data_IF_461044352109
#
_entry.id   IF_461044352109
#
_cell.length_a   1.000
_cell.length_b   1.000
_cell.length_c   1.000
_cell.angle_alpha   90.00
_cell.angle_beta   90.00
_cell.angle_gamma   90.00
#
_symmetry.space_group_name_H-M   'P 1'
#
loop_
_entity.id
_entity.type
_entity.pdbx_description
1 polymer ?
#
# COMPACT_ATOMS: atom_id res chain seq x y z
N UNK A 1 -14.81 -7.79 -10.11
CA UNK A 1 -14.14 -6.43 -11.01
C UNK A 1 -12.51 -7.25 -11.41
N UNK A 2 -12.44 -7.94 -12.55
CA UNK A 2 -11.62 -8.10 -13.55
C UNK A 2 -10.04 -6.50 -13.87
N UNK A 3 -9.45 -6.58 -13.83
CA UNK A 3 -8.61 -5.75 -13.77
C UNK A 3 -6.61 -6.41 -14.25
N UNK A 4 -6.75 -5.85 -15.68
CA UNK A 4 -5.84 -6.29 -16.59
C UNK A 4 -4.53 -5.48 -16.43
N UNK A 5 -4.62 -3.96 -15.59
CA UNK A 5 -3.03 -3.60 -15.34
C UNK A 5 -3.43 -3.52 -13.93
N UNK A 6 -1.93 -2.88 -12.97
CA UNK A 6 -2.26 -2.32 -11.86
C UNK A 6 -0.48 -0.97 -12.09
N UNK A 7 -1.34 -0.03 -11.59
CA UNK A 7 -0.13 0.94 -11.64
C UNK A 7 0.26 1.04 -9.77
N UNK A 8 1.48 0.68 -9.40
CA UNK A 8 2.43 0.75 -8.28
C UNK A 8 2.91 1.97 -7.87
N UNK A 9 2.74 2.11 -6.49
CA UNK A 9 3.97 2.83 -6.20
C UNK A 9 4.77 2.43 -4.45
N UNK A 10 5.95 2.20 -4.36
CA UNK A 10 6.23 1.72 -3.34
C UNK A 10 6.96 3.41 -2.44
N UNK A 11 7.05 3.19 -1.29
CA UNK A 11 7.28 4.03 -0.27
C UNK A 11 7.73 3.74 1.00
N UNK A 12 9.11 3.59 1.50
CA UNK A 12 9.55 3.88 2.56
C UNK A 12 9.60 4.86 3.14
N UNK A 13 8.08 4.61 4.47
CA UNK A 13 7.95 5.98 5.43
C UNK A 13 7.91 5.41 6.69
N UNK A 14 8.52 6.36 7.44
CA UNK A 14 8.23 6.62 8.51
C UNK A 14 7.29 7.06 8.89
N UNK A 15 5.89 6.65 10.57
CA UNK A 15 5.23 6.76 10.87
C UNK A 15 4.04 8.35 10.81
N UNK A 16 4.99 9.27 11.05
CA UNK A 16 4.48 10.48 10.82
C UNK A 16 4.53 11.10 9.79
N UNK A 17 5.41 10.88 8.80
CA UNK A 17 5.34 10.82 7.34
C UNK A 17 3.90 9.87 6.52
N UNK A 18 3.77 8.81 6.85
CA UNK A 18 2.27 7.82 6.77
C UNK A 18 1.14 8.73 7.30
N UNK A 19 1.22 9.20 8.20
CA UNK A 19 -0.18 10.03 8.75
C UNK A 19 -0.54 11.62 8.34
N UNK A 20 1.20 12.06 7.91
CA UNK A 20 1.23 13.36 6.73
C UNK A 20 0.52 12.98 5.60
N UNK A 21 0.70 12.06 5.09
CA UNK A 21 0.41 11.78 3.95
C UNK A 21 -1.48 11.47 4.08
N UNK A 22 -1.91 10.31 5.09
CA UNK A 22 -3.28 10.12 5.32
C UNK A 22 -3.96 11.43 5.58
N UNK A 23 -3.43 12.63 6.36
CA UNK A 23 -4.13 13.71 6.95
C UNK A 23 -4.23 14.34 5.44
N UNK A 24 -3.85 14.02 4.20
CA UNK A 24 -4.31 15.29 3.27
C UNK A 24 -5.43 14.54 2.59
N UNK A 25 -5.54 12.92 2.84
CA UNK A 25 -6.66 11.95 1.77
C UNK A 25 -8.17 12.20 2.59
N UNK A 26 -8.70 13.10 1.32
CA UNK A 26 -10.30 12.55 1.82
C UNK A 26 -10.62 11.28 1.38
N UNK A 27 -10.40 10.37 2.50
CA UNK A 27 -10.59 8.93 2.11
C UNK A 27 -10.83 7.96 3.18
N UNK A 28 -11.48 7.32 3.02
CA UNK A 28 -11.61 6.51 4.79
C UNK A 28 -10.90 4.98 4.13
N UNK A 29 -10.53 4.31 4.89
CA UNK A 29 -9.89 3.04 5.34
C UNK A 29 -10.56 1.90 5.43
N UNK A 30 -10.37 0.07 4.31
CA UNK A 30 -11.49 -0.05 4.66
C UNK A 30 -10.97 -1.77 4.66
N UNK A 31 -11.03 -2.93 5.47
CA UNK A 31 -10.74 -3.75 4.87
C UNK A 31 -11.43 -4.68 3.79
N UNK A 32 -10.51 -4.81 3.03
CA UNK A 32 -11.38 -5.24 1.53
C UNK A 32 -10.92 -6.73 1.25
N UNK A 33 -10.35 -7.20 1.76
CA UNK A 33 -9.34 -8.83 2.03
C UNK A 33 -10.33 -9.38 3.20
N UNK A 34 -10.64 -10.52 2.72
CA UNK A 34 -10.94 -11.79 4.42
C UNK A 34 -12.53 -11.64 4.24
N UNK A 35 -12.70 -12.82 5.06
CA UNK A 35 -13.99 -12.66 6.26
C UNK A 35 -14.22 -11.72 7.11
N UNK A 36 -15.38 -11.17 7.03
CA UNK A 36 -15.60 -9.93 8.43
C UNK A 36 -15.84 -10.94 9.33
N UNK A 37 -16.00 -9.95 10.87
CA UNK A 37 -17.12 -10.94 11.58
C UNK A 37 -18.26 -10.17 12.14
N UNK A 38 -18.29 -8.79 11.48
CA UNK A 38 -19.18 -7.51 11.55
C UNK A 38 -19.01 -7.06 10.77
N UNK A 39 -20.68 -6.47 9.84
CA UNK A 39 -21.13 -5.73 8.56
C UNK A 39 -20.78 -4.54 8.15
N UNK A 40 -19.33 -4.90 9.21
CA UNK A 40 -18.35 -3.33 8.82
C UNK A 40 -17.19 -3.66 8.43
N UNK A 41 -17.01 -3.19 7.37
CA UNK A 41 -15.26 -3.09 7.13
C UNK A 41 -14.61 -2.09 7.29
N UNK A 42 -15.29 -0.88 7.74
CA UNK A 42 -13.93 0.48 7.87
C UNK A 42 -13.22 -0.18 9.23
N UNK A 43 -11.75 0.66 8.77
CA UNK A 43 -11.07 0.29 9.51
C UNK A 43 -10.71 1.85 10.41
N UNK A 44 -10.58 1.98 11.75
CA UNK A 44 -10.15 2.95 12.54
C UNK A 44 -8.94 3.58 12.25
N UNK A 45 -8.52 4.97 11.67
CA UNK A 45 -7.30 5.25 11.41
C UNK A 45 -5.99 5.39 12.69
N UNK A 46 -6.88 5.21 13.79
CA UNK A 46 -5.42 5.37 14.75
C UNK A 46 -5.41 3.50 15.17
N UNK A 47 -5.94 2.79 15.14
CA UNK A 47 -5.65 1.50 15.47
C UNK A 47 -4.72 0.73 14.09
N UNK A 48 -5.07 1.19 12.62
CA UNK A 48 -4.08 1.20 11.71
C UNK A 48 -2.41 1.79 11.68
N UNK A 49 -2.48 3.15 12.47
CA UNK A 49 -1.48 3.96 12.55
C UNK A 49 -0.60 3.07 13.68
N UNK A 50 -1.22 2.46 14.68
CA UNK A 50 -0.29 1.32 16.19
C UNK A 50 -0.19 0.19 15.54
N UNK A 51 -0.60 -0.28 14.93
CA UNK A 51 -0.41 -1.49 13.87
C UNK A 51 1.20 -1.13 13.15
N UNK A 52 0.87 0.03 11.92
CA UNK A 52 1.92 0.59 11.20
C UNK A 52 3.01 0.72 11.95
N UNK A 53 3.25 1.35 13.80
CA UNK A 53 4.25 1.94 14.29
C UNK A 53 4.87 0.88 14.98
N UNK A 54 4.15 -0.18 15.40
CA UNK A 54 4.72 -1.66 15.84
C UNK A 54 5.43 -2.64 14.57
N UNK A 55 4.54 -2.50 13.76
CA UNK A 55 5.51 -2.98 12.83
C UNK A 55 6.97 -2.08 12.15
N UNK A 56 7.42 -0.78 12.02
CA UNK A 56 8.36 -0.13 11.53
C UNK A 56 9.19 -0.51 13.23
N UNK A 57 8.62 0.05 14.23
CA UNK A 57 9.34 -0.39 15.39
C UNK A 57 10.41 -1.59 15.26
N UNK A 58 9.63 -2.78 14.90
CA UNK A 58 9.89 -4.03 14.81
C UNK A 58 11.02 -4.32 13.79
N UNK A 59 10.84 -3.58 12.83
CA UNK A 59 11.89 -3.21 11.40
C UNK A 59 13.43 -2.90 11.88
N UNK A 60 12.98 -1.75 12.74
CA UNK A 60 13.91 -0.97 13.03
C UNK A 60 14.91 -2.18 14.44
N UNK A 61 14.47 -2.98 14.67
CA UNK A 61 15.30 -3.93 15.71
C UNK A 61 16.23 -5.21 14.95
N UNK A 62 15.06 -4.96 14.11
CA UNK A 62 15.72 -5.91 12.68
C UNK A 62 15.32 -7.33 12.84
N UNK A 63 14.09 -7.03 13.57
CA UNK A 63 13.57 -8.33 13.90
C UNK A 63 12.07 -8.17 12.76
N UNK A 64 11.77 -9.71 12.46
CA UNK A 64 10.90 -10.21 11.37
C UNK A 64 9.27 -9.97 11.85
N UNK A 65 8.36 -8.78 11.53
CA UNK A 65 7.38 -8.29 11.94
C UNK A 65 6.28 -9.14 11.96
N UNK A 66 5.50 -9.72 12.47
CA UNK A 66 3.95 -10.18 12.57
C UNK A 66 3.06 -9.03 12.25
N UNK A 67 2.76 -9.22 10.76
CA UNK A 67 1.31 -8.58 9.72
C UNK A 67 0.34 -9.13 9.95
N UNK A 68 0.06 -8.11 10.85
CA UNK A 68 -1.59 -7.92 10.35
C UNK A 68 -2.23 -7.76 9.17
N UNK A 69 -2.90 -9.09 8.59
CA UNK A 69 -3.18 -9.00 7.29
C UNK A 69 -4.33 -8.02 7.11
N UNK A 70 -5.48 -8.00 7.80
CA UNK A 70 -6.75 -7.32 7.65
C UNK A 70 -6.41 -5.79 7.95
N UNK A 71 -5.23 -5.63 8.74
CA UNK A 71 -4.58 -3.70 8.22
C UNK A 71 -3.90 -3.38 7.46
N UNK A 72 -3.33 -4.51 6.80
CA UNK A 72 -1.83 -4.16 6.06
C UNK A 72 -2.54 -4.33 4.63
N UNK A 73 -3.63 -5.30 4.58
CA UNK A 73 -4.09 -5.53 3.02
C UNK A 73 -5.59 -4.85 2.73
N UNK A 74 -6.07 -3.91 4.18
CA UNK A 74 -6.87 -2.85 3.25
C UNK A 74 -6.69 -1.76 2.52
N UNK A 75 -7.79 -1.41 1.98
CA UNK A 75 -7.99 0.10 0.45
C UNK A 75 -8.70 1.02 1.18
N UNK A 76 -7.98 2.02 0.37
CA UNK A 76 -7.99 3.53 0.58
C UNK A 76 -9.54 3.48 -0.44
N UNK A 77 -10.34 4.41 0.06
CA UNK A 77 -11.65 4.80 -0.93
C UNK A 77 -12.45 5.98 -0.77
N UNK A 78 -12.83 6.76 -1.15
CA UNK A 78 -13.17 7.45 -1.27
C UNK A 78 -14.71 7.98 -0.79
N UNK A 79 -15.49 6.67 -1.52
CA UNK A 79 -16.70 6.56 -0.87
C UNK A 79 -16.34 5.20 0.02
N UNK A 80 -17.76 4.78 1.00
CA UNK A 80 -17.91 3.69 1.60
C UNK A 80 -17.80 2.44 1.04
N UNK A 81 -17.20 1.05 1.14
CA UNK A 81 -16.95 -0.06 0.43
C UNK A 81 -18.51 -1.11 1.06
N UNK A 82 -18.87 -1.42 0.72
CA UNK A 82 -20.29 -2.05 0.65
C UNK A 82 -20.25 -3.45 1.78
N UNK A 83 -20.77 -4.30 2.27
CA UNK A 83 -20.63 -5.56 3.13
C UNK A 83 -21.60 -6.40 2.20
N UNK A 84 -21.27 -7.70 2.47
CA UNK A 84 -22.39 -8.65 1.58
C UNK A 84 -22.31 -9.60 2.64
N UNK A 85 -23.62 -9.96 2.85
CA UNK A 85 -23.68 -11.58 4.28
C UNK A 85 -23.18 -12.59 4.00
N UNK A 86 -22.69 -13.63 4.07
CA UNK A 86 -22.78 -14.64 3.42
C UNK A 86 -23.22 -15.59 4.16
N UNK A 87 -22.89 -15.65 5.83
CA UNK A 87 -23.85 -16.29 6.60
C UNK A 87 -24.19 -15.56 7.63
N UNK A 88 -24.64 -16.22 8.55
CA UNK A 88 -25.25 -15.56 9.89
C UNK A 88 -24.28 -14.70 10.30
N UNK A 89 -22.80 -15.02 10.06
CA UNK A 89 -21.77 -14.33 11.26
C UNK A 89 -20.77 -13.85 10.27
N UNK A 90 -20.68 -14.06 8.67
CA UNK A 90 -19.64 -14.04 7.76
C UNK A 90 -19.96 -12.91 7.35
N UNK A 91 -19.30 -12.17 6.83
CA UNK A 91 -19.47 -10.63 5.73
C UNK A 91 -17.99 -11.02 4.95
N UNK A 92 -18.48 -10.11 3.84
CA UNK A 92 -17.47 -9.79 2.82
C UNK A 92 -17.75 -8.38 2.24
N UNK A 93 -16.24 -7.35 2.30
CA UNK A 93 -16.38 -6.45 1.75
C UNK A 93 -16.56 -5.94 0.20
N UNK A 94 -17.50 -5.65 -0.54
CA UNK A 94 -17.31 -5.64 -1.79
C UNK A 94 -17.27 -4.78 -2.63
N UNK A 95 -16.26 -3.76 -2.86
CA UNK A 95 -16.18 -2.34 -3.65
C UNK A 95 -16.37 -2.20 -4.92
N UNK A 96 -17.07 -1.14 -4.99
CA UNK A 96 -18.69 -1.11 -6.38
C UNK A 96 -17.59 -0.43 -7.41
N UNK A 97 -16.56 0.27 -6.86
CA UNK A 97 -15.01 0.77 -7.95
C UNK A 97 -14.30 0.89 -7.30
N UNK A 98 -13.20 0.52 -8.26
CA UNK A 98 -11.58 0.17 -8.12
C UNK A 98 -11.39 1.11 -7.12
N UNK A 99 -10.78 0.56 -5.94
CA UNK A 99 -9.96 0.76 -4.55
C UNK A 99 -8.39 0.96 -4.68
N UNK A 100 -7.78 2.03 -3.87
CA UNK A 100 -6.58 1.65 -3.80
C UNK A 100 -6.15 0.93 -2.74
N UNK A 101 -5.57 -0.22 -3.22
CA UNK A 101 -5.21 -1.68 -2.32
C UNK A 101 -3.81 -0.90 -1.37
N UNK A 102 -3.77 -1.38 -0.05
CA UNK A 102 -2.48 -0.77 0.58
C UNK A 102 -1.48 -2.81 0.80
N UNK A 103 -0.48 -2.48 0.91
CA UNK A 103 0.39 -4.23 1.03
C UNK A 103 1.59 -3.87 1.19
N UNK A 104 1.88 -4.20 2.69
CA UNK A 104 3.74 -4.26 3.20
C UNK A 104 4.30 -4.02 1.85
N UNK A 105 5.58 -3.97 1.68
CA UNK A 105 6.58 -3.55 0.75
C UNK A 105 7.36 -4.25 1.38
N UNK A 106 7.94 -4.95 -0.03
CA UNK A 106 9.17 -6.30 0.45
C UNK A 106 9.88 -6.02 -0.83
N UNK A 107 11.55 -5.82 -1.09
CA UNK A 107 11.62 -6.14 -1.79
C UNK A 107 13.31 -6.48 -1.81
N UNK A 108 14.12 -7.33 -2.90
CA UNK A 108 15.64 -7.65 -2.99
C UNK A 108 16.24 -6.68 -3.99
N UNK A 109 17.53 -6.50 -3.63
CA UNK A 109 18.52 -5.89 -4.28
C UNK A 109 19.12 -7.25 -4.65
N UNK A 110 19.01 -7.36 -6.22
CA UNK A 110 19.86 -8.32 -7.13
C UNK A 110 20.60 -8.08 -8.01
N UNK A 111 21.93 -7.90 -9.00
CA UNK A 111 22.17 -7.93 -9.79
C UNK A 111 21.73 -6.47 -10.64
N UNK A 112 21.98 -5.44 -10.02
CA UNK A 112 21.52 -3.64 -9.99
C UNK A 112 20.22 -3.74 -10.50
N UNK A 113 19.49 -4.51 -9.92
CA UNK A 113 17.72 -4.27 -9.81
C UNK A 113 17.05 -4.52 -8.73
N UNK A 114 16.13 -4.13 -8.72
CA UNK A 114 15.35 -3.87 -7.13
C UNK A 114 14.13 -4.69 -7.52
N UNK A 115 13.85 -5.85 -7.04
CA UNK A 115 12.67 -6.69 -7.44
C UNK A 115 11.76 -6.34 -6.57
N UNK A 116 10.67 -5.98 -6.65
CA UNK A 116 9.21 -5.47 -5.25
C UNK A 116 8.61 -6.73 -5.53
N UNK A 117 8.29 -6.77 -3.99
CA UNK A 117 7.06 -8.36 -3.59
C UNK A 117 7.81 -9.42 -3.98
N UNK A 118 8.75 -9.56 -3.79
CA UNK A 118 9.65 -10.70 -3.60
C UNK A 118 9.57 -11.39 -1.70
N UNK A 119 9.16 -12.45 -1.48
CA UNK A 119 9.46 -13.09 -0.28
C UNK A 119 10.35 -14.09 -0.47
N UNK A 120 11.27 -13.87 0.39
CA UNK A 120 12.64 -15.03 0.57
C UNK A 120 13.23 -14.28 1.68
N UNK A 121 14.11 -15.02 2.53
CA UNK A 121 15.58 -14.97 3.68
C UNK A 121 16.22 -13.33 3.36
N UNK A 122 16.17 -13.13 1.81
CA UNK A 122 17.21 -11.85 0.91
C UNK A 122 16.16 -11.24 0.78
N UNK A 123 15.01 -10.92 1.47
CA UNK A 123 14.00 -9.84 1.35
C UNK A 123 13.85 -8.87 1.99
N UNK A 124 14.37 -7.47 2.07
CA UNK A 124 14.26 -6.27 3.13
C UNK A 124 12.38 -6.11 2.65
N UNK A 125 11.81 -5.99 3.98
CA UNK A 125 10.32 -5.39 4.56
C UNK A 125 10.75 -4.30 5.27
N UNK A 126 9.81 -3.05 4.38
CA UNK A 126 9.32 -1.79 4.87
C UNK A 126 8.78 -1.18 4.35
N UNK A 127 8.24 -0.76 5.12
CA UNK A 127 7.14 0.93 4.38
C UNK A 127 5.82 -0.04 3.72
N UNK A 128 5.12 0.42 2.40
CA UNK A 128 3.70 0.54 2.08
C UNK A 128 3.98 0.42 0.48
N UNK A 129 3.36 -0.57 -0.66
CA UNK A 129 3.19 -0.66 -1.38
C UNK A 129 1.85 0.17 -1.54
N UNK A 130 1.30 1.56 -2.31
CA UNK A 130 0.26 1.66 -2.62
C UNK A 130 -0.26 1.18 -4.24
N UNK A 131 -1.50 0.70 -4.80
CA UNK A 131 -1.72 -0.13 -5.68
C UNK A 131 -3.00 0.56 -6.34
N UNK A 132 -3.34 0.59 -7.69
CA UNK A 132 -4.44 0.94 -7.82
C UNK A 132 -4.71 0.74 -9.27
N UNK A 133 -5.84 0.21 -9.91
CA UNK A 133 -6.12 -0.80 -11.01
C UNK A 133 -6.00 0.55 -12.39
N UNK A 134 -5.31 0.44 -13.12
CA UNK A 134 -5.82 1.79 -14.83
C UNK A 134 -5.90 0.92 -15.29
N UNK A 135 -6.21 -0.25 -15.69
CA UNK A 135 -7.25 -0.68 -16.77
C UNK A 135 -8.00 -1.72 -15.88
N UNK A 136 -9.47 -1.89 -16.04
CA UNK A 136 -10.05 -2.51 -15.64
C UNK A 136 -11.65 -3.03 -15.93
N UNK A 137 -12.47 -3.98 -15.83
CA UNK A 137 -13.40 -4.69 -16.83
C UNK A 137 -14.58 -4.16 -16.07
N UNK A 138 -15.91 -3.19 -16.63
CA UNK A 138 -16.51 -2.46 -16.09
C UNK A 138 -17.86 -4.06 -15.94
N UNK A 139 -19.36 -3.88 -14.97
CA UNK A 139 -19.99 -4.83 -14.84
C UNK A 139 -20.65 -5.53 -16.03
N UNK A 140 -20.23 -4.53 -17.52
CA UNK A 140 -20.77 -5.27 -18.79
C UNK A 140 -19.74 -5.98 -19.45
N UNK A 141 -18.43 -5.97 -19.23
CA UNK A 141 -17.42 -6.87 -19.60
C UNK A 141 -16.44 -6.11 -20.65
N UNK A 142 -16.87 -4.86 -20.48
CA UNK A 142 -15.78 -4.23 -21.32
C UNK A 142 -14.28 -3.22 -20.73
N UNK A 143 -13.14 -3.02 -21.14
CA UNK A 143 -11.98 -2.71 -20.52
C UNK A 143 -12.11 -0.84 -20.23
N UNK A 144 -11.99 -0.56 -19.53
CA UNK A 144 -11.89 1.34 -19.09
C UNK A 144 -10.52 1.05 -18.71
N UNK A 145 -10.33 2.34 -18.80
CA UNK A 145 -8.89 2.61 -18.07
C UNK A 145 -10.05 3.91 -16.72
N UNK A 146 -8.99 2.89 -15.61
CA UNK A 146 -9.99 3.99 -14.42
C UNK A 146 -9.27 5.06 -13.25
N UNK A 147 -7.67 5.18 -14.21
CA UNK A 147 -6.78 6.33 -13.27
C UNK A 147 -7.80 7.93 -13.47
N UNK A 148 -8.80 7.95 -14.81
CA UNK A 148 -8.77 9.48 -14.13
C UNK A 148 -10.77 9.69 -14.49
N UNK A 149 -11.08 8.37 -14.93
CA UNK A 149 -12.55 8.57 -14.73
C UNK A 149 -13.34 8.10 -13.26
N UNK A 150 -12.35 8.10 -12.48
CA UNK A 150 -13.12 7.30 -10.94
C UNK A 150 -12.31 8.50 -9.91
N UNK A 151 -13.39 8.54 -9.13
CA UNK A 151 -12.75 9.29 -7.52
C UNK A 151 -11.85 8.71 -6.98
N UNK A 152 -11.61 7.15 -6.84
CA UNK A 152 -10.16 6.84 -6.25
C UNK A 152 -9.10 6.59 -7.40
N UNK A 153 -8.91 6.76 -9.13
CA UNK A 153 -8.34 7.47 -9.67
C UNK A 153 -7.58 8.77 -9.14
N UNK A 154 -8.30 9.45 -8.77
CA UNK A 154 -7.86 10.71 -8.18
C UNK A 154 -7.40 11.01 -7.20
N UNK A 155 -7.87 10.05 -6.02
CA UNK A 155 -7.35 9.75 -5.07
C UNK A 155 -5.52 9.04 -5.26
N UNK A 156 -5.75 8.53 -6.32
CA UNK A 156 -4.49 7.65 -6.49
C UNK A 156 -3.42 8.73 -6.94
N UNK A 157 -4.02 9.24 -7.42
CA UNK A 157 -3.04 10.62 -7.98
C UNK A 157 -2.59 11.11 -7.38
N UNK A 158 -3.68 11.70 -6.09
CA UNK A 158 -3.26 12.25 -4.74
C UNK A 158 -2.26 12.03 -4.15
N UNK A 159 -1.84 10.66 -3.91
CA UNK A 159 -1.28 9.96 -3.40
C UNK A 159 0.45 9.87 -3.99
N UNK A 160 0.08 9.84 -5.10
CA UNK A 160 1.31 10.42 -6.50
C UNK A 160 1.87 11.63 -6.45
N UNK A 161 1.04 12.44 -6.03
CA UNK A 161 1.55 14.16 -5.96
C UNK A 161 2.46 13.99 -4.27
N UNK A 162 1.56 13.42 -4.07
CA UNK A 162 2.21 14.24 -2.09
C UNK A 162 3.56 13.37 -1.94
N UNK A 163 3.80 12.26 -2.83
CA UNK A 163 4.64 11.14 -2.66
C UNK A 163 5.85 12.11 -3.64
N UNK A 164 5.66 12.62 -4.88
CA UNK A 164 6.66 13.31 -5.17
C UNK A 164 7.02 14.41 -4.43
N UNK A 165 6.42 15.08 -3.73
CA UNK A 165 6.63 16.35 -3.24
C UNK A 165 7.13 15.97 -1.67
N UNK A 166 6.76 14.93 -1.17
CA UNK A 166 7.39 15.09 -0.12
C UNK A 166 8.49 13.53 0.56
N UNK A 167 9.01 12.95 -0.73
CA UNK A 167 9.80 11.91 -0.51
C UNK A 167 10.96 12.39 -1.48
N UNK A 168 12.27 11.13 -1.79
CA UNK A 168 13.21 11.43 -2.61
C UNK A 168 13.15 9.71 -3.32
N UNK A 169 13.49 9.84 -4.16
CA UNK A 169 14.02 8.84 -5.12
C UNK A 169 14.70 8.06 -4.35
N UNK A 170 14.93 6.84 -4.50
CA UNK A 170 15.48 5.81 -3.39
C UNK A 170 16.99 5.80 -4.45
N UNK A 171 17.96 5.58 -3.71
CA UNK A 171 19.36 5.29 -4.56
C UNK A 171 20.15 4.64 -3.62
N UNK A 172 20.80 3.52 -3.74
CA UNK A 172 21.71 2.90 -3.15
C UNK A 172 22.86 2.64 -3.88
N UNK A 173 23.87 1.75 -3.08
CA UNK A 173 25.25 1.42 -3.90
C UNK A 173 24.91 0.12 -3.77
N UNK A 174 25.43 -0.45 -4.61
CA UNK A 174 25.65 -2.24 -5.21
C UNK A 174 27.01 -2.00 -5.90
N UNK A 175 27.32 -2.69 -5.59
CA UNK A 175 29.02 -3.19 -6.19
C UNK A 175 29.90 -1.94 -6.34
N UNK A 176 29.72 -0.91 -5.26
CA UNK A 176 30.58 0.24 -5.58
C UNK A 176 29.56 1.12 -6.87
N UNK A 177 28.83 0.97 -7.10
CA UNK A 177 27.91 1.90 -7.84
C UNK A 177 26.75 2.36 -7.27
N UNK A 178 26.49 3.80 -7.55
CA UNK A 178 25.17 4.10 -7.42
C UNK A 178 23.82 3.73 -8.03
N UNK A 179 23.29 2.94 -7.61
CA UNK A 179 21.65 2.82 -8.24
C UNK A 179 20.44 3.37 -8.02
N UNK A 180 19.65 3.95 -9.08
CA UNK A 180 18.34 4.64 -8.92
C UNK A 180 16.95 3.59 -8.67
N UNK A 181 16.23 3.53 -7.64
CA UNK A 181 14.94 2.39 -8.06
C UNK A 181 13.72 3.10 -7.85
N UNK A 182 12.75 2.76 -8.26
CA UNK A 182 11.25 3.20 -8.56
C UNK A 182 11.11 3.60 -6.86
N UNK A 183 11.20 2.69 -5.91
CA UNK A 183 11.02 3.26 -4.52
C UNK A 183 11.11 4.55 -4.05
N UNK A 184 10.44 4.98 -3.75
CA UNK A 184 10.36 6.16 -2.63
C UNK A 184 10.88 6.34 -1.13
N UNK A 185 11.79 7.17 -0.61
CA UNK A 185 12.09 7.29 0.22
C UNK A 185 11.16 8.47 1.01
N UNK A 186 10.98 8.22 2.23
CA UNK A 186 10.66 9.37 3.15
C UNK A 186 12.24 10.69 3.60
N UNK A 187 11.64 11.62 3.80
CA UNK A 187 12.62 12.44 4.04
C UNK A 187 13.23 12.07 5.35
N UNK A 188 12.21 11.64 5.92
CA UNK A 188 12.78 10.98 7.98
C UNK A 188 13.09 9.43 7.96
N UNK A 189 12.84 9.07 6.87
CA UNK A 189 13.56 7.64 6.21
C UNK A 189 15.21 6.91 7.59
N UNK A 190 14.79 6.21 8.59
CA UNK A 190 16.12 6.06 9.32
C UNK A 190 16.28 5.01 9.33
N UNK A 191 15.90 3.73 8.27
CA UNK A 191 16.32 2.42 8.10
C UNK A 191 17.65 2.90 7.47
N UNK A 192 18.39 1.23 7.97
CA UNK A 192 19.71 0.69 7.17
C UNK A 192 18.95 -0.38 6.61
N UNK A 193 20.19 -0.29 4.78
CA UNK A 193 19.95 -1.43 4.33
C UNK A 193 21.02 -1.93 4.46
N UNK A 194 21.95 -2.99 4.09
CA UNK A 194 22.47 -4.00 4.24
C UNK A 194 23.59 -3.46 3.07
N UNK A 195 23.14 -2.74 1.60
CA UNK A 195 24.23 -2.31 1.19
C UNK A 195 24.82 -0.87 1.22
N UNK A 196 24.69 -0.34 2.41
CA UNK A 196 24.98 0.71 3.00
C UNK A 196 26.28 0.73 3.92
#
# INVERSE_FOLDING_TARGET
>A
MNVSKWLKVQVLLEVDELKDLFSGLNAGLYQVSGVLSQPQAGIEPACFFDAYASYIATLKRGDVPLINRPLFSAALSVSPVFVRQLDEKRYIADPKTPVVQMQPHSFVLSNGKCLSMVHGPESHSWGLQFAYPQIAMDAAGNLEKTLRTTENGALFLQIQQWMRKMTKPACFTMDGKKMHFPIRLGKQWSGRLPCD
#
